data_IF_010366517836
#
_entry.id   IF_010366517836
#
_cell.length_a   1.000
_cell.length_b   1.000
_cell.length_c   1.000
_cell.angle_alpha   90.00
_cell.angle_beta   90.00
_cell.angle_gamma   90.00
#
_symmetry.space_group_name_H-M   'P 1'
#
loop_
_entity.id
_entity.type
_entity.pdbx_description
1 polymer ?
#
# COMPACT_ATOMS: atom_id res chain seq x y z
N UNK A 1 -13.44 35.65 -77.17
CA UNK A 1 -14.06 36.56 -76.01
C UNK A 1 -13.13 36.45 -74.86
N UNK A 2 -12.36 37.32 -74.66
CA UNK A 2 -12.34 38.44 -74.19
C UNK A 2 -12.32 38.00 -72.64
N UNK A 3 -11.57 38.08 -71.80
CA UNK A 3 -10.23 39.31 -71.23
C UNK A 3 -9.49 38.48 -70.53
N UNK A 4 -7.54 38.48 -70.45
CA UNK A 4 -7.12 40.12 -69.81
C UNK A 4 -7.03 40.04 -68.68
N UNK A 5 -6.35 40.44 -67.72
CA UNK A 5 -5.25 40.99 -67.53
C UNK A 5 -4.21 40.53 -66.40
N UNK A 6 -2.97 40.94 -66.64
CA UNK A 6 -1.59 40.43 -66.02
C UNK A 6 -1.52 41.90 -64.78
N UNK A 7 -1.15 41.47 -63.98
CA UNK A 7 0.57 42.12 -63.32
C UNK A 7 1.51 41.51 -62.67
N UNK A 8 2.59 41.34 -62.96
CA UNK A 8 3.87 42.24 -62.74
C UNK A 8 3.75 41.90 -61.24
N UNK A 9 5.31 41.60 -60.74
CA UNK A 9 6.63 41.59 -60.97
C UNK A 9 7.37 41.05 -59.85
N UNK A 10 8.18 40.19 -59.53
CA UNK A 10 9.60 39.78 -59.73
C UNK A 10 9.74 38.84 -59.44
N UNK A 11 10.98 38.37 -60.36
CA UNK A 11 11.74 36.89 -60.19
C UNK A 11 12.76 37.69 -59.77
N UNK A 12 13.74 37.64 -58.48
CA UNK A 12 15.17 37.35 -59.22
C UNK A 12 15.80 36.51 -57.79
N UNK A 13 16.54 35.98 -58.19
CA UNK A 13 17.42 34.57 -57.06
C UNK A 13 16.72 33.30 -56.05
N UNK A 14 16.56 31.71 -57.70
CA UNK A 14 16.29 30.69 -57.03
C UNK A 14 17.65 30.55 -57.71
N UNK A 15 18.92 30.41 -57.46
CA UNK A 15 20.12 29.53 -57.47
C UNK A 15 21.71 30.70 -56.65
N UNK A 16 21.04 30.18 -55.51
CA UNK A 16 22.39 29.75 -54.35
C UNK A 16 21.90 28.18 -53.44
N UNK A 17 22.20 27.15 -54.00
CA UNK A 17 22.05 25.96 -52.95
C UNK A 17 23.97 26.00 -52.32
N UNK A 18 23.79 25.23 -51.42
CA UNK A 18 24.79 25.12 -50.67
C UNK A 18 25.11 25.77 -49.46
N UNK A 19 25.48 25.48 -48.21
CA UNK A 19 25.53 25.68 -46.80
C UNK A 19 24.40 26.56 -46.32
N UNK A 20 23.60 26.01 -45.28
CA UNK A 20 23.28 26.19 -43.95
C UNK A 20 22.23 25.49 -43.31
N UNK A 21 22.18 24.21 -43.54
CA UNK A 21 21.48 23.26 -42.64
C UNK A 21 21.82 22.40 -42.11
N UNK A 22 22.69 23.00 -41.01
CA UNK A 22 23.30 22.79 -39.35
C UNK A 22 23.33 23.75 -38.93
N UNK A 23 21.56 23.86 -38.29
CA UNK A 23 21.28 24.65 -37.35
C UNK A 23 20.46 23.76 -36.17
N UNK A 24 20.78 23.18 -35.16
CA UNK A 24 20.73 22.55 -33.88
C UNK A 24 18.98 22.60 -33.89
N UNK A 25 18.56 21.54 -33.80
CA UNK A 25 17.55 21.01 -33.25
C UNK A 25 18.51 20.32 -31.89
N UNK A 26 18.40 21.56 -31.08
CA UNK A 26 18.50 20.89 -29.65
C UNK A 26 17.18 20.58 -29.06
N UNK A 27 16.80 19.27 -28.80
CA UNK A 27 15.33 19.22 -28.67
C UNK A 27 16.00 19.54 -26.87
N UNK A 28 15.22 20.54 -27.03
CA UNK A 28 15.33 21.29 -25.49
C UNK A 28 14.17 20.07 -24.62
N UNK A 29 14.83 19.48 -23.80
CA UNK A 29 14.51 18.89 -23.06
C UNK A 29 13.56 19.69 -22.09
N UNK A 30 12.11 19.08 -21.97
CA UNK A 30 11.61 20.07 -21.17
C UNK A 30 12.21 20.10 -19.61
N UNK A 31 12.41 21.47 -19.11
CA UNK A 31 12.92 21.55 -17.47
C UNK A 31 12.05 21.30 -16.49
N UNK A 32 11.75 19.75 -16.29
CA UNK A 32 10.83 19.12 -15.26
C UNK A 32 10.54 20.38 -13.97
N UNK A 33 9.30 20.74 -14.36
CA UNK A 33 9.00 22.06 -13.33
C UNK A 33 9.04 21.14 -12.11
N UNK A 34 9.64 21.48 -10.73
CA UNK A 34 9.48 21.15 -9.59
C UNK A 34 8.48 20.41 -9.28
N UNK A 35 7.96 19.38 -9.04
CA UNK A 35 6.33 18.64 -8.92
C UNK A 35 6.47 18.76 -7.66
N UNK A 36 5.11 19.33 -7.14
CA UNK A 36 4.41 19.00 -5.73
C UNK A 36 5.66 18.50 -4.69
N UNK A 37 5.23 19.42 -3.69
CA UNK A 37 5.94 19.23 -2.41
C UNK A 37 5.54 17.52 -1.95
N UNK A 38 6.03 16.31 -2.22
CA UNK A 38 5.56 15.21 -1.38
C UNK A 38 5.91 15.21 0.12
N UNK A 39 5.33 14.92 1.44
CA UNK A 39 5.79 14.85 2.67
C UNK A 39 6.51 13.19 2.54
N UNK A 40 7.86 13.63 2.69
CA UNK A 40 8.80 12.44 2.37
C UNK A 40 8.89 11.90 4.10
N UNK A 41 8.18 12.51 4.77
CA UNK A 41 8.24 11.78 6.48
C UNK A 41 7.04 10.54 6.28
N UNK A 42 6.15 10.49 5.89
CA UNK A 42 4.97 9.49 5.67
C UNK A 42 5.78 8.12 5.38
N UNK A 43 6.55 7.60 4.82
CA UNK A 43 7.33 6.63 4.56
C UNK A 43 8.19 5.83 4.99
N UNK A 44 8.14 4.48 5.43
CA UNK A 44 8.51 3.39 6.33
C UNK A 44 10.03 3.44 6.05
N UNK A 45 10.15 3.34 4.78
CA UNK A 45 11.99 2.54 4.03
C UNK A 45 11.78 3.46 3.04
N UNK A 46 13.16 3.50 2.62
CA UNK A 46 14.35 3.54 1.66
C UNK A 46 14.80 2.95 1.18
N UNK A 47 15.10 2.87 -0.46
CA UNK A 47 16.13 1.80 -1.24
C UNK A 47 16.92 3.07 -2.10
N UNK A 48 18.03 3.16 -1.67
CA UNK A 48 18.86 4.19 -2.59
C UNK A 48 19.44 3.13 -4.39
N UNK A 49 18.92 3.63 -5.29
CA UNK A 49 19.77 3.19 -6.88
C UNK A 49 20.91 3.91 -6.97
N UNK A 50 21.50 3.11 -7.30
CA UNK A 50 22.69 3.89 -8.20
C UNK A 50 22.71 3.25 -9.73
N UNK A 51 22.16 3.54 -11.15
CA UNK A 51 22.16 2.74 -11.94
C UNK A 51 23.25 3.11 -12.83
N UNK A 52 24.39 2.26 -12.83
CA UNK A 52 25.39 2.44 -13.51
C UNK A 52 25.14 2.86 -14.86
N UNK A 53 26.22 4.12 -15.25
CA UNK A 53 26.24 4.51 -16.79
C UNK A 53 25.11 4.38 -17.61
N UNK A 54 23.65 4.84 -17.34
CA UNK A 54 22.91 4.47 -18.71
C UNK A 54 23.20 5.80 -19.53
N UNK A 55 23.23 5.21 -20.76
CA UNK A 55 23.55 6.54 -21.79
C UNK A 55 22.01 6.72 -22.24
N UNK A 56 21.26 6.49 -22.12
CA UNK A 56 19.64 6.63 -22.45
C UNK A 56 18.61 6.69 -21.58
N UNK A 57 17.74 7.40 -21.42
CA UNK A 57 16.75 7.26 -20.11
C UNK A 57 16.11 5.91 -20.69
N UNK A 58 16.14 5.16 -19.63
CA UNK A 58 15.73 3.50 -19.14
C UNK A 58 14.69 3.27 -18.47
N UNK A 59 13.52 2.74 -19.12
CA UNK A 59 12.53 1.98 -17.71
C UNK A 59 13.39 1.05 -16.65
N UNK A 60 13.69 1.13 -15.58
CA UNK A 60 14.16 0.70 -14.54
C UNK A 60 12.93 -0.20 -13.52
N UNK A 61 13.27 -0.98 -13.27
CA UNK A 61 12.46 -2.35 -12.16
C UNK A 61 13.47 -2.58 -11.20
N UNK A 62 12.62 -1.77 -9.96
CA UNK A 62 13.31 -2.19 -8.90
C UNK A 62 12.73 -3.42 -7.92
N UNK A 63 13.38 -4.35 -8.04
CA UNK A 63 12.47 -5.41 -6.70
C UNK A 63 12.54 -5.51 -5.63
N UNK A 64 11.34 -5.29 -4.78
CA UNK A 64 11.10 -4.90 -3.55
C UNK A 64 10.94 -6.28 -2.85
N UNK A 65 11.31 -6.29 -1.04
CA UNK A 65 11.38 -7.99 -0.78
C UNK A 65 9.63 -7.79 -0.46
N UNK A 66 9.40 -8.86 -0.53
CA UNK A 66 8.48 -9.62 0.08
C UNK A 66 7.52 -9.44 1.23
N UNK A 67 6.10 -8.93 1.43
CA UNK A 67 6.10 -8.63 2.59
C UNK A 67 6.52 -8.10 3.97
N UNK A 68 7.50 -7.15 3.36
CA UNK A 68 8.16 -6.17 4.62
C UNK A 68 7.05 -4.94 3.84
N UNK A 69 6.32 -4.05 3.12
CA UNK A 69 5.53 -3.44 2.86
C UNK A 69 4.27 -3.56 2.59
N UNK A 70 3.44 -3.23 3.42
CA UNK A 70 1.81 -3.01 3.43
C UNK A 70 0.99 -2.15 2.17
N UNK A 71 1.41 -0.56 2.26
CA UNK A 71 1.14 -0.12 1.42
C UNK A 71 2.26 -0.08 -0.14
N UNK A 72 1.45 -0.57 -0.97
CA UNK A 72 1.53 -0.91 -2.61
C UNK A 72 2.10 0.47 -3.08
N UNK A 73 2.47 1.76 -2.52
CA UNK A 73 2.72 2.80 -3.30
C UNK A 73 3.70 3.30 -3.12
N UNK A 74 4.43 4.12 -3.86
CA UNK A 74 6.21 3.79 -3.84
C UNK A 74 6.40 5.66 -4.86
N UNK A 75 7.41 6.60 -4.14
CA UNK A 75 7.68 7.20 -5.09
C UNK A 75 8.72 7.60 -4.53
N UNK A 76 9.54 8.02 -6.18
CA UNK A 76 10.97 7.92 -6.71
C UNK A 76 11.77 9.36 -6.52
N UNK A 77 12.49 10.05 -5.99
CA UNK A 77 13.12 10.92 -5.93
C UNK A 77 14.81 11.08 -6.73
N UNK A 78 14.81 11.86 -7.40
CA UNK A 78 15.94 11.64 -8.30
C UNK A 78 16.49 13.21 -7.83
N UNK A 79 17.73 13.21 -7.87
CA UNK A 79 18.58 13.78 -6.63
C UNK A 79 18.50 15.53 -7.23
N UNK A 80 18.34 15.46 -8.43
CA UNK A 80 18.02 17.11 -9.04
C UNK A 80 16.63 17.43 -9.59
N UNK A 81 15.88 16.85 -9.79
CA UNK A 81 15.21 16.40 -11.28
C UNK A 81 13.61 16.36 -10.00
N UNK A 82 13.88 16.41 -8.69
CA UNK A 82 12.33 16.24 -7.86
C UNK A 82 11.90 14.66 -7.95
N UNK A 83 10.36 14.78 -7.69
CA UNK A 83 9.46 13.41 -8.10
C UNK A 83 9.39 13.13 -9.01
N UNK A 84 9.41 11.26 -9.55
CA UNK A 84 9.19 10.92 -10.53
C UNK A 84 8.00 10.37 -10.55
N UNK A 85 7.27 10.27 -11.34
CA UNK A 85 6.09 9.13 -11.38
C UNK A 85 7.06 7.62 -11.59
N UNK A 86 6.23 6.63 -10.52
CA UNK A 86 6.63 5.40 -10.68
C UNK A 86 5.05 4.31 -10.50
N UNK A 87 5.22 3.50 -11.00
CA UNK A 87 4.37 2.32 -11.36
C UNK A 87 4.70 1.09 -10.05
N UNK A 88 3.79 0.64 -9.11
CA UNK A 88 4.24 -0.56 -8.54
C UNK A 88 3.53 -1.52 -9.02
N UNK A 89 4.39 -2.69 -9.37
CA UNK A 89 3.79 -4.02 -9.90
C UNK A 89 3.91 -4.82 -9.07
N UNK A 90 2.92 -5.79 -9.24
CA UNK A 90 2.76 -7.51 -8.38
C UNK A 90 3.14 -8.42 -9.72
N UNK A 91 3.63 -9.07 -9.68
CA UNK A 91 3.67 -10.73 -10.78
C UNK A 91 4.41 -11.86 -9.69
N UNK A 92 3.57 -12.86 -10.59
CA UNK A 92 4.40 -14.30 -10.28
C UNK A 92 5.15 -14.50 -11.08
N UNK A 93 6.62 -14.79 -10.16
CA UNK A 93 7.47 -15.51 -10.96
C UNK A 93 7.55 -16.46 -10.98
N UNK A 94 8.55 -17.72 -12.17
CA UNK A 94 8.33 -19.32 -12.17
C UNK A 94 10.46 -18.93 -11.62
N UNK A 95 10.57 -18.92 -10.45
CA UNK A 95 12.35 -19.45 -10.44
C UNK A 95 12.56 -20.47 -11.35
N UNK A 96 13.35 -20.43 -12.43
CA UNK A 96 14.42 -21.45 -12.99
C UNK A 96 15.83 -21.86 -12.11
N UNK A 97 15.36 -22.56 -11.82
CA UNK A 97 17.05 -23.27 -10.98
C UNK A 97 17.95 -23.64 -12.06
N UNK A 98 19.31 -22.99 -12.03
CA UNK A 98 20.03 -22.92 -12.93
C UNK A 98 20.67 -24.70 -12.75
N UNK A 99 20.74 -25.19 -13.70
CA UNK A 99 21.45 -26.84 -13.62
C UNK A 99 22.68 -26.96 -14.23
N UNK A 100 23.39 -28.02 -13.95
CA UNK A 100 24.64 -28.19 -14.86
C UNK A 100 23.92 -29.79 -15.42
N UNK A 101 24.62 -30.03 -16.24
CA UNK A 101 24.04 -31.43 -16.63
C UNK A 101 25.26 -32.08 -16.83
N UNK A 102 25.92 -32.79 -16.56
CA UNK A 102 26.65 -33.92 -16.74
C UNK A 102 26.48 -35.47 -17.44
N UNK A 103 27.08 -35.00 -18.89
CA UNK A 103 26.79 -36.54 -19.39
C UNK A 103 27.79 -37.02 -19.58
N UNK A 104 27.76 -38.16 -18.88
CA UNK A 104 28.88 -39.08 -19.35
C UNK A 104 29.45 -39.67 -20.58
N UNK A 105 30.20 -39.08 -21.34
CA UNK A 105 30.74 -39.43 -22.58
C UNK A 105 30.40 -38.27 -24.03
N UNK A 106 29.30 -37.23 -23.53
CA UNK A 106 28.64 -36.29 -24.56
C UNK A 106 29.67 -34.84 -24.59
N UNK A 107 30.30 -34.37 -25.74
CA UNK A 107 30.93 -33.07 -25.97
C UNK A 107 29.43 -32.08 -25.88
N UNK A 108 30.11 -30.62 -25.23
CA UNK A 108 28.87 -29.90 -25.34
C UNK A 108 27.27 -30.49 -24.21
N UNK A 109 27.31 -30.70 -23.06
CA UNK A 109 26.65 -31.53 -22.32
C UNK A 109 25.78 -29.89 -22.09
N UNK A 110 26.31 -28.65 -21.39
CA UNK A 110 25.80 -27.79 -21.33
C UNK A 110 24.72 -27.16 -22.21
N UNK A 111 24.85 -27.60 -23.14
CA UNK A 111 23.79 -26.96 -24.83
C UNK A 111 21.95 -27.79 -24.20
N UNK A 112 22.53 -28.67 -22.91
CA UNK A 112 21.13 -29.45 -22.72
C UNK A 112 20.32 -28.54 -21.18
N UNK A 113 20.98 -27.21 -21.18
CA UNK A 113 20.25 -26.24 -20.03
C UNK A 113 20.64 -25.18 -20.56
N UNK A 114 21.03 -24.69 -21.57
CA UNK A 114 20.96 -23.38 -22.47
C UNK A 114 19.96 -22.41 -22.38
N UNK A 115 18.94 -22.93 -22.74
CA UNK A 115 17.25 -22.38 -23.07
C UNK A 115 17.51 -22.27 -24.49
N UNK A 116 18.66 -22.30 -25.24
CA UNK A 116 18.72 -22.12 -26.87
C UNK A 116 18.06 -23.86 -27.69
N UNK A 117 16.71 -23.54 -28.03
CA UNK A 117 16.09 -24.58 -28.91
C UNK A 117 16.90 -25.37 -29.89
N UNK A 118 18.39 -24.06 -30.74
CA UNK A 118 18.68 -24.49 -31.76
C UNK A 118 20.04 -25.43 -31.33
N UNK A 119 20.54 -24.95 -29.92
CA UNK A 119 21.77 -26.17 -29.59
C UNK A 119 21.32 -27.48 -29.03
N UNK A 120 22.24 -28.80 -29.64
CA UNK A 120 21.78 -29.86 -29.54
C UNK A 120 23.28 -30.73 -29.09
N UNK A 121 22.82 -32.01 -28.27
CA UNK A 121 23.70 -32.80 -28.04
C UNK A 121 23.35 -34.06 -28.36
N UNK A 122 23.93 -34.83 -29.45
CA UNK A 122 24.31 -35.89 -29.94
C UNK A 122 24.43 -37.19 -29.48
N UNK A 123 23.38 -38.36 -29.47
CA UNK A 123 23.86 -39.51 -28.64
C UNK A 123 23.89 -40.39 -29.68
N UNK A 124 24.17 -41.10 -29.93
CA UNK A 124 24.79 -42.44 -31.18
C UNK A 124 24.03 -43.79 -30.53
N UNK A 125 24.00 -44.27 -31.21
CA UNK A 125 23.32 -45.25 -31.23
C UNK A 125 24.01 -46.77 -32.11
N UNK A 126 24.76 -47.53 -31.37
CA UNK A 126 25.76 -48.79 -31.39
C UNK A 126 24.96 -50.02 -31.74
N UNK A 127 24.37 -50.65 -33.15
CA UNK A 127 23.73 -52.05 -33.31
C UNK A 127 24.62 -53.14 -32.79
N UNK A 128 25.62 -53.04 -32.33
CA UNK A 128 26.49 -54.21 -31.08
C UNK A 128 26.65 -53.53 -30.02
N UNK A 129 25.92 -52.67 -28.96
CA UNK A 129 26.08 -51.93 -27.79
C UNK A 129 25.23 -52.36 -26.96
N UNK A 130 25.07 -52.08 -26.00
CA UNK A 130 23.73 -52.26 -25.06
C UNK A 130 22.52 -50.63 -25.12
N UNK A 131 23.13 -49.45 -25.84
CA UNK A 131 22.29 -48.85 -26.30
C UNK A 131 21.59 -47.95 -25.36
N UNK A 132 22.60 -47.91 -23.89
CA UNK A 132 22.04 -47.11 -22.68
C UNK A 132 22.55 -46.02 -22.74
N UNK A 133 22.28 -44.82 -22.41
CA UNK A 133 22.54 -43.88 -21.79
C UNK A 133 22.75 -43.32 -20.37
N UNK A 134 23.02 -42.62 -20.04
CA UNK A 134 22.82 -42.22 -18.60
C UNK A 134 23.51 -40.63 -18.18
N UNK A 135 22.32 -39.77 -18.35
CA UNK A 135 22.48 -38.14 -18.05
C UNK A 135 22.52 -37.78 -16.77
N UNK A 136 23.33 -37.19 -15.94
CA UNK A 136 23.30 -36.69 -14.41
C UNK A 136 22.75 -35.48 -14.34
N UNK A 137 21.77 -34.79 -14.08
CA UNK A 137 21.54 -33.19 -13.72
C UNK A 137 21.67 -33.37 -12.82
N UNK A 138 22.71 -32.13 -12.33
CA UNK A 138 23.02 -31.29 -10.72
C UNK A 138 22.11 -29.90 -10.64
N UNK A 139 21.15 -29.79 -9.82
CA UNK A 139 21.14 -28.25 -9.50
C UNK A 139 21.86 -27.95 -8.88
N UNK A 140 22.00 -26.86 -8.61
CA UNK A 140 22.69 -25.96 -7.60
C UNK A 140 22.52 -25.43 -6.12
N UNK A 141 21.01 -25.97 -6.37
CA UNK A 141 20.08 -26.14 -4.94
C UNK A 141 18.88 -27.71 -5.29
N UNK A 142 18.64 -27.61 -4.02
CA UNK A 142 17.58 -28.37 -4.27
C UNK A 142 16.17 -28.19 -4.92
N UNK A 143 15.70 -28.85 -5.73
CA UNK A 143 14.72 -28.46 -6.56
C UNK A 143 13.33 -29.82 -6.34
N UNK A 144 11.98 -29.30 -6.32
CA UNK A 144 11.16 -30.02 -6.16
C UNK A 144 10.05 -30.47 -7.56
N UNK A 145 10.19 -31.69 -8.19
CA UNK A 145 9.55 -31.60 -9.15
C UNK A 145 8.96 -32.98 -8.97
N UNK A 146 7.54 -33.01 -10.28
CA UNK A 146 7.12 -34.22 -10.56
C UNK A 146 7.02 -34.38 -12.18
N UNK A 147 7.94 -33.52 -12.79
CA UNK A 147 7.32 -33.85 -14.25
C UNK A 147 8.87 -33.04 -15.11
N UNK A 148 9.44 -33.97 -15.86
CA UNK A 148 10.65 -33.89 -16.66
C UNK A 148 10.13 -33.84 -18.23
N UNK A 149 10.49 -32.71 -18.50
CA UNK A 149 10.45 -32.59 -19.90
C UNK A 149 11.77 -32.62 -21.02
N UNK A 150 11.69 -33.48 -22.02
CA UNK A 150 12.71 -33.56 -23.33
C UNK A 150 12.38 -32.51 -24.40
N UNK A 151 13.29 -31.84 -24.38
CA UNK A 151 13.16 -31.48 -26.34
C UNK A 151 13.87 -32.18 -26.96
N UNK A 152 13.27 -32.84 -28.28
CA UNK A 152 14.07 -33.35 -28.77
C UNK A 152 14.66 -32.43 -30.45
N UNK A 153 15.83 -33.05 -30.88
CA UNK A 153 15.83 -31.87 -31.92
C UNK A 153 14.96 -32.06 -33.23
N UNK A 154 14.38 -31.45 -33.96
CA UNK A 154 14.13 -32.14 -35.46
C UNK A 154 14.12 -33.14 -36.11
N UNK A 155 13.00 -33.97 -36.54
CA UNK A 155 13.25 -35.09 -37.12
C UNK A 155 13.69 -36.30 -36.24
N UNK A 156 13.78 -36.04 -34.85
CA UNK A 156 14.26 -37.16 -34.29
C UNK A 156 13.63 -38.18 -33.52
N UNK A 157 13.55 -39.56 -32.95
CA UNK A 157 12.55 -39.79 -32.42
C UNK A 157 13.29 -40.17 -31.04
N UNK A 158 11.65 -40.54 -30.22
CA UNK A 158 12.02 -40.91 -28.84
C UNK A 158 12.94 -41.94 -28.49
N UNK A 159 13.13 -41.41 -27.18
CA UNK A 159 14.12 -43.19 -26.75
C UNK A 159 12.94 -44.39 -26.25
N UNK A 160 13.77 -45.50 -26.29
CA UNK A 160 12.55 -46.83 -26.53
C UNK A 160 12.18 -46.59 -24.96
N UNK A 161 12.84 -46.62 -23.96
CA UNK A 161 12.70 -46.82 -22.35
C UNK A 161 13.24 -45.77 -21.11
N UNK A 162 12.74 -44.83 -20.63
CA UNK A 162 13.04 -44.40 -19.93
C UNK A 162 13.10 -44.60 -18.17
N UNK A 163 14.07 -44.74 -17.09
CA UNK A 163 14.42 -44.71 -16.02
C UNK A 163 14.89 -43.52 -15.35
N UNK A 164 14.32 -43.19 -14.36
CA UNK A 164 15.02 -42.04 -13.11
C UNK A 164 15.27 -42.16 -11.82
N UNK A 165 16.53 -41.65 -11.56
CA UNK A 165 16.91 -41.86 -10.03
C UNK A 165 16.98 -40.76 -9.14
N UNK A 166 17.01 -40.40 -8.08
CA UNK A 166 17.37 -39.17 -7.00
C UNK A 166 18.88 -40.13 -6.75
N UNK A 167 19.70 -39.38 -6.19
CA UNK A 167 20.94 -39.34 -5.62
C UNK A 167 20.85 -38.73 -3.89
N UNK A 168 20.58 -39.80 -3.10
CA UNK A 168 20.61 -39.55 -1.65
C UNK A 168 21.94 -39.63 -0.50
N UNK A 169 22.27 -39.31 -0.09
CA UNK A 169 23.35 -39.88 0.49
C UNK A 169 24.49 -40.42 0.09
N UNK A 170 24.82 -40.29 -1.36
CA UNK A 170 25.51 -41.04 -2.00
C UNK A 170 25.26 -42.14 -2.95
N UNK A 171 23.76 -42.79 -2.70
CA UNK A 171 23.12 -43.54 -3.36
C UNK A 171 21.70 -43.56 -4.05
N UNK A 172 21.56 -44.67 -5.16
CA UNK A 172 21.03 -43.97 -6.21
C UNK A 172 19.56 -44.35 -5.61
N UNK A 173 18.38 -44.03 -5.55
CA UNK A 173 16.97 -44.22 -5.07
C UNK A 173 15.76 -43.92 -6.68
N UNK A 174 15.46 -45.21 -6.64
CA UNK A 174 14.28 -45.06 -7.95
C UNK A 174 12.99 -44.30 -7.36
N UNK A 175 12.67 -43.49 -8.47
CA UNK A 175 11.89 -42.71 -8.74
C UNK A 175 10.60 -42.86 -9.66
N UNK A 176 11.34 -43.23 -10.93
CA UNK A 176 10.54 -43.84 -11.96
C UNK A 176 11.25 -45.18 -12.23
N UNK A 177 10.66 -45.95 -12.37
CA UNK A 177 10.82 -47.82 -12.60
C UNK A 177 11.22 -47.66 -14.01
N UNK A 178 12.04 -48.69 -14.82
CA UNK A 178 12.31 -48.72 -15.97
C UNK A 178 10.66 -48.75 -17.00
N UNK A 179 10.42 -48.00 -17.43
CA UNK A 179 8.40 -47.38 -18.49
C UNK A 179 8.95 -47.24 -19.87
N UNK A 180 8.21 -47.34 -20.78
CA UNK A 180 7.95 -47.30 -22.42
C UNK A 180 7.92 -45.26 -22.13
N UNK A 181 8.52 -44.61 -22.78
CA UNK A 181 8.24 -43.32 -23.33
C UNK A 181 7.84 -43.24 -24.36
N UNK A 182 6.46 -42.57 -24.62
CA UNK A 182 5.68 -42.09 -25.52
C UNK A 182 5.38 -40.79 -25.85
N UNK A 183 6.25 -39.98 -25.09
CA UNK A 183 6.06 -38.26 -25.76
C UNK A 183 7.40 -37.42 -25.13
N UNK A 184 6.80 -36.75 -24.85
CA UNK A 184 8.09 -35.03 -24.33
C UNK A 184 8.05 -34.97 -23.28
N UNK A 185 6.99 -35.30 -22.34
CA UNK A 185 7.12 -35.62 -21.10
C UNK A 185 6.80 -36.65 -19.74
N UNK A 186 7.64 -36.75 -18.95
CA UNK A 186 7.42 -37.64 -17.89
C UNK A 186 6.80 -37.14 -16.50
N UNK A 187 5.74 -37.82 -16.27
CA UNK A 187 4.83 -37.39 -14.56
C UNK A 187 6.15 -38.44 -14.32
N UNK A 188 6.18 -38.31 -12.55
CA UNK A 188 6.66 -39.01 -11.71
C UNK A 188 6.10 -38.49 -10.07
N UNK A 189 6.05 -39.51 -9.05
CA UNK A 189 6.04 -38.89 -7.45
C UNK A 189 6.56 -37.67 -7.38
N UNK A 190 6.32 -36.50 -6.57
CA UNK A 190 6.72 -34.82 -6.49
C UNK A 190 8.38 -35.83 -5.74
N UNK A 191 9.39 -35.24 -6.10
CA UNK A 191 10.62 -35.38 -5.57
C UNK A 191 11.05 -34.28 -5.41
N UNK A 192 11.99 -34.14 -3.63
CA UNK A 192 12.93 -33.70 -3.53
C UNK A 192 14.61 -33.91 -4.08
N UNK A 193 15.34 -33.21 -4.79
CA UNK A 193 16.59 -33.52 -4.57
C UNK A 193 17.45 -32.85 -5.38
N UNK A 194 18.49 -32.69 -5.47
CA UNK A 194 19.83 -31.87 -6.19
C UNK A 194 20.58 -32.87 -7.26
N UNK A 195 20.63 -33.84 -7.12
CA UNK A 195 20.52 -34.44 -8.03
C UNK A 195 19.69 -35.69 -8.93
N UNK A 196 19.79 -35.23 -9.89
CA UNK A 196 18.62 -36.73 -10.69
C UNK A 196 19.48 -37.25 -11.90
N UNK A 197 19.15 -38.83 -11.72
CA UNK A 197 20.09 -39.47 -12.96
C UNK A 197 18.84 -39.96 -13.62
N UNK A 198 19.31 -39.78 -15.18
CA UNK A 198 18.42 -40.08 -16.44
C UNK A 198 19.23 -41.32 -17.00
N UNK A 199 18.25 -42.77 -17.09
CA UNK A 199 18.52 -43.58 -17.71
C UNK A 199 17.76 -43.76 -19.08
N UNK A 200 18.42 -43.19 -20.30
CA UNK A 200 17.52 -43.84 -21.02
C UNK A 200 18.26 -45.33 -22.12
N UNK A 201 17.28 -45.93 -22.55
CA UNK A 201 17.38 -47.16 -23.62
C UNK A 201 16.90 -46.62 -24.94
N UNK A 202 18.15 -46.85 -26.19
CA UNK A 202 18.07 -45.95 -27.06
C UNK A 202 17.41 -47.28 -27.79
N UNK A 203 16.48 -46.84 -29.17
CA UNK A 203 16.38 -47.85 -30.02
C UNK A 203 16.64 -47.24 -31.71
N UNK A 204 17.18 -45.83 -31.74
CA UNK A 204 17.50 -45.52 -32.39
C UNK A 204 18.93 -43.95 -32.11
N UNK A 205 19.22 -43.77 -33.32
CA UNK A 205 20.08 -42.37 -32.58
C UNK A 205 19.06 -41.63 -31.64
N UNK A 206 19.63 -40.74 -30.76
CA UNK A 206 18.92 -39.71 -30.31
C UNK A 206 19.65 -38.03 -30.18
N UNK A 207 18.89 -37.32 -30.43
CA UNK A 207 19.34 -35.66 -30.11
C UNK A 207 18.27 -35.09 -29.60
N UNK A 208 18.77 -34.46 -28.45
CA UNK A 208 18.06 -33.68 -27.34
C UNK A 208 18.85 -31.82 -28.16
N UNK A 209 17.79 -31.20 -27.37
CA UNK A 209 18.05 -29.47 -27.46
C UNK A 209 17.83 -29.45 -26.14
N UNK A 210 17.23 -29.86 -25.44
CA UNK A 210 16.65 -29.51 -23.86
C UNK A 210 16.33 -30.47 -22.70
N UNK A 211 16.91 -30.16 -21.88
CA UNK A 211 15.95 -31.02 -20.48
C UNK A 211 15.70 -30.09 -19.32
N UNK A 212 14.77 -30.32 -19.00
CA UNK A 212 13.65 -29.46 -18.59
C UNK A 212 13.11 -29.88 -17.47
N UNK A 213 13.72 -30.00 -15.93
CA UNK A 213 12.68 -30.39 -14.84
C UNK A 213 11.79 -29.46 -14.56
N UNK A 214 10.44 -29.81 -14.60
CA UNK A 214 9.53 -28.90 -14.31
C UNK A 214 9.06 -28.64 -12.58
N UNK A 215 10.16 -27.55 -12.51
CA UNK A 215 9.81 -27.41 -10.88
C UNK A 215 8.37 -27.09 -10.48
N UNK A 216 8.07 -27.40 -10.03
CA UNK A 216 6.73 -27.62 -9.37
C UNK A 216 5.94 -26.13 -8.92
N UNK A 217 7.45 -25.23 -9.17
CA UNK A 217 7.17 -23.34 -8.49
C UNK A 217 7.06 -23.44 -7.27
N UNK A 218 8.19 -23.21 -6.22
CA UNK A 218 7.81 -22.02 -5.45
C UNK A 218 7.24 -20.61 -6.51
N UNK A 219 6.21 -20.57 -6.91
CA UNK A 219 5.79 -18.98 -6.80
C UNK A 219 6.21 -18.10 -6.30
N UNK A 220 7.26 -17.71 -7.13
CA UNK A 220 7.83 -16.51 -6.18
C UNK A 220 6.69 -15.19 -6.26
N UNK A 221 6.11 -14.96 -5.47
CA UNK A 221 5.54 -13.02 -6.09
C UNK A 221 6.53 -12.52 -5.74
N UNK A 222 6.74 -11.53 -6.64
CA UNK A 222 7.56 -10.34 -6.65
C UNK A 222 6.60 -8.80 -6.30
N UNK A 223 7.55 -7.88 -5.99
CA UNK A 223 6.39 -6.88 -5.93
C UNK A 223 7.81 -5.75 -6.69
N UNK A 224 7.70 -5.20 -7.06
CA UNK A 224 8.59 -4.39 -7.79
C UNK A 224 7.93 -2.97 -8.26
N UNK A 225 8.84 -1.72 -7.88
CA UNK A 225 8.71 -0.24 -8.70
C UNK A 225 9.37 0.08 -10.02
N UNK A 226 8.47 0.26 -11.44
CA UNK A 226 8.95 0.65 -11.93
C UNK A 226 9.06 2.29 -12.50
N UNK A 227 9.73 2.67 -12.83
CA UNK A 227 10.48 4.30 -13.28
C UNK A 227 11.36 4.42 -14.28
N UNK A 228 10.88 5.49 -14.94
CA UNK A 228 11.87 6.30 -16.07
C UNK A 228 12.60 6.88 -15.63
N UNK A 229 14.16 6.34 -15.42
CA UNK A 229 15.18 6.51 -14.95
C UNK A 229 16.08 7.32 -15.91
N UNK A 230 16.56 8.59 -15.82
CA UNK A 230 17.15 9.75 -16.58
C UNK A 230 19.07 9.04 -16.52
N UNK A 231 19.73 9.29 -17.48
CA UNK A 231 21.11 9.04 -17.41
C UNK A 231 21.97 9.85 -16.27
N UNK A 232 22.55 8.90 -15.54
CA UNK A 232 23.79 9.59 -14.69
C UNK A 232 23.00 10.12 -13.86
N UNK A 233 22.24 9.76 -12.87
CA UNK A 233 21.17 10.44 -11.74
C UNK A 233 21.07 8.90 -10.95
N UNK A 234 21.33 9.48 -9.55
CA UNK A 234 21.04 8.14 -8.52
C UNK A 234 19.31 8.89 -8.23
N UNK A 235 18.76 7.58 -7.61
CA UNK A 235 17.24 8.01 -7.07
C UNK A 235 17.33 7.16 -5.88
N UNK A 236 16.54 7.75 -4.80
CA UNK A 236 15.95 7.19 -3.92
C UNK A 236 14.53 6.98 -4.00
N UNK A 237 14.24 5.84 -3.24
CA UNK A 237 12.85 5.28 -3.75
C UNK A 237 12.39 4.90 -2.51
N UNK A 238 11.19 5.95 -1.91
CA UNK A 238 10.84 5.74 -0.53
C UNK A 238 9.05 4.39 -1.12
N UNK A 239 9.31 3.68 0.42
CA UNK A 239 8.18 3.19 0.00
C UNK A 239 7.35 2.48 1.28
N UNK A 240 6.04 2.43 1.13
CA UNK A 240 5.25 2.09 2.43
C UNK A 240 4.74 2.89 3.16
N UNK A 241 3.77 4.22 2.74
CA UNK A 241 3.40 5.02 3.56
C UNK A 241 2.07 4.94 4.39
N UNK A 242 2.36 5.44 5.60
CA UNK A 242 1.77 5.24 6.82
C UNK A 242 0.51 6.29 6.73
N UNK A 243 0.33 7.12 5.56
CA UNK A 243 -0.74 8.35 5.37
C UNK A 243 -0.46 8.87 3.83
N UNK A 244 -1.44 9.51 3.72
CA UNK A 244 -1.80 10.06 2.36
C UNK A 244 -0.55 11.34 1.99
N UNK A 245 0.22 10.97 1.56
CA UNK A 245 1.44 11.83 1.21
C UNK A 245 1.32 12.57 0.00
N UNK A 246 -0.26 13.02 -0.67
CA UNK A 246 -0.36 14.45 -1.65
C UNK A 246 -0.75 13.37 -3.14
N UNK A 247 -1.19 14.24 -4.07
CA UNK A 247 -1.37 13.51 -5.44
C UNK A 247 0.09 13.63 -6.26
N UNK A 248 0.27 12.40 -6.52
CA UNK A 248 1.36 12.23 -7.87
C UNK A 248 0.61 12.63 -9.29
N UNK A 249 1.05 13.82 -9.87
CA UNK A 249 0.79 13.43 -11.21
C UNK A 249 1.04 12.57 -11.93
N UNK A 250 0.04 11.58 -12.82
CA UNK A 250 0.54 10.63 -13.34
C UNK A 250 1.01 10.92 -14.85
N UNK A 251 1.00 11.83 -15.08
CA UNK A 251 1.03 12.42 -16.52
C UNK A 251 3.03 11.69 -16.93
N UNK A 252 2.72 10.59 -17.03
CA UNK A 252 3.97 10.11 -17.77
C UNK A 252 3.53 8.73 -18.76
N UNK A 253 4.72 8.45 -19.41
CA UNK A 253 4.39 7.14 -20.33
C UNK A 253 3.99 5.77 -19.94
N UNK A 254 3.42 5.20 -20.51
CA UNK A 254 2.88 4.05 -19.99
C UNK A 254 4.05 3.42 -19.01
N UNK A 255 4.13 2.85 -17.88
CA UNK A 255 5.10 1.95 -17.37
C UNK A 255 4.51 0.60 -17.28
N UNK A 256 3.66 0.31 -18.01
CA UNK A 256 2.77 -1.39 -17.92
C UNK A 256 2.97 -2.43 -18.89
N UNK A 257 4.40 -1.53 -20.41
CA UNK A 257 4.75 -2.75 -21.25
C UNK A 257 6.13 -2.77 -20.48
N UNK A 258 6.41 -4.31 -21.00
CA UNK A 258 7.88 -5.30 -20.53
C UNK A 258 8.82 -4.83 -21.47
N UNK A 259 8.43 -4.50 -22.59
CA UNK A 259 9.40 -4.28 -23.98
C UNK A 259 10.60 -3.00 -23.07
N UNK A 260 11.81 -3.39 -22.99
CA UNK A 260 13.06 -2.58 -22.84
C UNK A 260 12.94 -2.26 -21.21
N UNK A 261 12.47 -2.72 -20.51
CA UNK A 261 12.51 -2.89 -18.68
C UNK A 261 14.37 -3.62 -18.62
N UNK A 262 14.50 -2.55 -18.00
CA UNK A 262 16.47 -3.12 -17.17
C UNK A 262 15.74 -3.38 -15.43
N UNK A 263 16.10 -4.78 -15.08
CA UNK A 263 15.79 -4.96 -13.74
C UNK A 263 17.22 -4.43 -12.88
N UNK A 264 17.07 -4.00 -11.89
CA UNK A 264 18.36 -3.56 -11.26
C UNK A 264 18.32 -4.52 -10.02
N UNK A 265 19.29 -4.67 -9.31
CA UNK A 265 19.24 -5.74 -8.26
C UNK A 265 18.14 -5.33 -6.93
N UNK A 266 18.06 -6.21 -6.09
CA UNK A 266 17.12 -5.80 -4.97
C UNK A 266 17.49 -5.34 -4.71
N UNK A 267 16.69 -3.80 -4.17
CA UNK A 267 16.91 -2.58 -3.25
C UNK A 267 17.08 -3.46 -1.85
N UNK A 268 17.85 -2.84 -1.44
CA UNK A 268 18.37 -3.39 -0.17
C UNK A 268 17.61 -2.33 1.01
N UNK A 269 16.09 -2.60 1.36
CA UNK A 269 15.25 -1.54 2.27
C UNK A 269 15.76 -0.98 2.98
N UNK A 270 16.40 0.17 3.85
CA UNK A 270 16.61 0.78 4.63
C UNK A 270 15.35 1.00 5.49
N UNK A 271 15.14 1.19 7.09
CA UNK A 271 14.55 2.34 7.22
C UNK A 271 14.59 4.04 6.98
N UNK A 272 14.01 4.90 6.64
CA UNK A 272 13.60 6.26 5.92
C UNK A 272 13.94 6.73 7.81
N UNK A 273 14.81 7.50 7.81
CA UNK A 273 15.87 8.33 8.57
C UNK A 273 14.55 9.76 8.96
N UNK A 274 14.07 10.02 7.76
CA UNK A 274 13.21 10.99 7.86
C UNK A 274 11.03 10.39 7.96
N UNK A 275 10.90 9.61 8.66
CA UNK A 275 9.93 8.80 8.86
C UNK A 275 9.69 9.30 10.11
N UNK A 276 8.50 9.92 10.17
CA UNK A 276 7.69 10.21 11.60
C UNK A 276 6.13 9.33 11.43
N UNK A 277 6.31 8.56 12.40
CA UNK A 277 4.56 8.27 12.73
C UNK A 277 3.86 9.43 12.32
N UNK A 278 2.58 8.84 12.07
CA UNK A 278 1.59 9.79 11.54
C UNK A 278 0.62 10.30 12.84
N UNK A 279 0.32 11.39 13.51
CA UNK A 279 -0.70 11.72 14.44
C UNK A 279 -1.77 12.94 13.93
N UNK A 280 -2.56 12.09 13.52
CA UNK A 280 -3.75 12.88 13.04
C UNK A 280 -4.21 13.80 13.63
N UNK A 281 -4.07 13.94 15.29
CA UNK A 281 -4.93 15.11 16.16
C UNK A 281 -4.63 16.04 16.25
N UNK A 282 -2.72 15.64 16.37
CA UNK A 282 -1.79 16.08 16.83
C UNK A 282 -2.07 16.60 18.13
N UNK A 283 -2.04 15.17 18.92
CA UNK A 283 -2.21 15.41 20.69
C UNK A 283 -0.78 14.41 21.26
N UNK A 284 0.34 14.10 20.09
CA UNK A 284 1.45 13.65 20.54
C UNK A 284 1.33 12.05 20.76
N UNK A 285 0.63 11.01 20.51
CA UNK A 285 0.19 10.09 20.34
C UNK A 285 0.27 9.60 18.92
N UNK A 286 1.18 8.77 18.31
CA UNK A 286 1.03 8.36 17.14
C UNK A 286 -0.41 7.26 16.78
N UNK A 287 -1.11 7.73 15.26
CA UNK A 287 -2.69 6.81 15.01
C UNK A 287 -2.29 5.32 15.53
N UNK A 288 -1.07 4.55 15.57
CA UNK A 288 -0.83 2.91 15.84
C UNK A 288 -0.88 2.85 17.18
N UNK A 289 -1.15 3.85 18.34
CA UNK A 289 -0.58 3.82 19.53
C UNK A 289 -2.19 4.72 19.97
N UNK A 290 -3.03 5.13 19.34
CA UNK A 290 -4.16 5.90 19.80
C UNK A 290 -5.26 5.54 19.75
N UNK A 291 -5.90 5.24 20.97
CA UNK A 291 -7.20 4.58 21.30
C UNK A 291 -8.48 5.91 20.74
N UNK A 292 -8.07 6.97 20.26
CA UNK A 292 -8.61 8.04 19.79
C UNK A 292 -8.12 8.57 18.52
N UNK A 293 -7.78 8.01 17.60
CA UNK A 293 -7.45 9.00 16.45
C UNK A 293 -7.78 10.22 15.61
N UNK A 294 -8.50 10.71 15.87
CA UNK A 294 -9.24 11.47 15.46
C UNK A 294 -9.65 12.68 16.48
N UNK A 295 -9.61 12.24 18.28
CA UNK A 295 -10.04 13.51 19.05
C UNK A 295 -9.01 13.44 20.23
N UNK A 296 -8.29 14.39 20.31
CA UNK A 296 -6.84 14.71 21.07
C UNK A 296 -6.89 13.93 22.21
N UNK A 297 -6.16 13.14 23.20
CA UNK A 297 -6.25 12.87 24.11
C UNK A 297 -5.09 12.31 24.67
N UNK A 298 -3.88 13.05 25.06
CA UNK A 298 -2.50 12.46 25.35
C UNK A 298 -2.14 11.67 26.00
N UNK A 299 -3.69 11.54 26.91
CA UNK A 299 -3.50 10.77 28.40
C UNK A 299 -3.94 9.20 28.34
N UNK A 300 -4.78 8.87 26.88
CA UNK A 300 -5.39 7.63 26.22
C UNK A 300 -5.85 7.01 27.25
N UNK A 301 -6.73 7.89 27.95
CA UNK A 301 -7.21 7.08 29.35
C UNK A 301 -8.72 6.38 28.55
N UNK A 302 -8.94 5.12 28.94
CA UNK A 302 -9.85 4.08 28.67
C UNK A 302 -10.04 3.56 29.78
N UNK A 303 -11.27 3.51 30.93
CA UNK A 303 -11.63 3.06 32.10
C UNK A 303 -11.67 1.43 31.75
N UNK A 304 -12.70 1.17 30.89
CA UNK A 304 -13.88 0.06 30.47
C UNK A 304 -12.44 -1.18 30.05
N UNK A 305 -11.39 -0.19 29.19
CA UNK A 305 -10.55 -1.48 28.51
C UNK A 305 -10.98 -1.63 26.76
N UNK A 306 -12.14 -1.15 26.58
CA UNK A 306 -12.53 -1.61 25.39
C UNK A 306 -11.40 -1.28 24.02
N UNK A 307 -10.68 -0.71 24.51
CA UNK A 307 -9.81 -0.21 23.24
C UNK A 307 -10.04 0.79 22.66
N UNK A 308 -11.29 2.12 22.51
CA UNK A 308 -11.89 2.95 22.62
C UNK A 308 -11.33 3.65 23.72
N UNK A 309 -10.66 4.97 23.61
CA UNK A 309 -10.46 5.77 24.55
C UNK A 309 -11.56 6.73 24.81
N UNK A 310 -11.82 7.14 26.37
CA UNK A 310 -12.74 7.76 27.10
C UNK A 310 -13.49 9.49 26.44
N UNK A 311 -12.29 9.41 25.79
CA UNK A 311 -12.67 11.26 24.79
C UNK A 311 -13.47 10.64 23.84
N UNK A 312 -13.69 9.49 22.83
CA UNK A 312 -14.15 9.07 21.68
C UNK A 312 -15.07 7.81 22.27
N UNK A 313 -15.51 7.37 23.12
CA UNK A 313 -16.45 6.56 23.62
C UNK A 313 -17.73 6.87 23.86
N UNK A 314 -18.58 5.95 23.59
CA UNK A 314 -19.61 6.70 23.73
C UNK A 314 -20.38 4.93 24.72
N UNK A 315 -21.09 5.53 25.86
CA UNK A 315 -20.48 4.59 27.38
C UNK A 315 -22.07 3.80 27.16
N UNK A 316 -23.17 3.99 26.67
CA UNK A 316 -24.35 3.63 26.67
C UNK A 316 -24.69 3.70 25.27
N UNK A 317 -24.18 3.69 24.32
CA UNK A 317 -24.31 3.18 22.84
C UNK A 317 -25.66 3.70 22.11
N UNK A 318 -25.55 4.99 22.37
CA UNK A 318 -27.12 5.93 21.98
C UNK A 318 -26.70 6.49 20.54
N UNK A 319 -24.95 6.64 20.35
CA UNK A 319 -24.85 6.96 18.93
C UNK A 319 -24.39 8.61 18.99
N UNK A 320 -23.99 8.65 20.11
CA UNK A 320 -23.45 10.19 21.04
C UNK A 320 -22.64 10.00 22.08
N UNK A 321 -21.01 10.57 21.34
CA UNK A 321 -19.99 10.48 22.11
C UNK A 321 -20.23 10.93 23.35
N UNK A 322 -19.65 10.33 25.12
CA UNK A 322 -19.66 10.93 26.38
C UNK A 322 -19.41 12.59 26.37
N UNK A 323 -18.76 12.78 25.84
CA UNK A 323 -17.90 14.25 26.08
C UNK A 323 -18.93 15.26 25.09
N UNK A 324 -20.30 14.67 24.01
CA UNK A 324 -21.50 15.53 23.85
C UNK A 324 -22.85 14.95 24.19
N UNK A 325 -22.89 13.75 25.18
CA UNK A 325 -23.94 13.42 25.73
C UNK A 325 -24.41 14.24 26.75
N UNK A 326 -26.06 14.62 26.52
CA UNK A 326 -26.37 15.21 27.90
C UNK A 326 -26.88 13.75 28.87
N UNK A 327 -26.85 12.74 28.71
CA UNK A 327 -26.90 11.17 29.55
C UNK A 327 -25.74 10.86 29.36
N UNK A 328 -24.99 10.69 29.82
CA UNK A 328 -23.38 9.91 29.37
C UNK A 328 -23.54 8.35 29.81
N UNK A 329 -24.81 7.88 30.49
CA UNK A 329 -24.84 6.82 30.98
C UNK A 329 -26.47 5.74 30.81
N UNK A 330 -26.67 6.83 30.34
CA UNK A 330 -28.60 6.24 29.64
C UNK A 330 -29.01 6.71 28.45
N UNK A 331 -29.29 5.53 27.30
CA UNK A 331 -29.35 5.93 26.08
C UNK A 331 -30.61 7.15 25.51
N UNK A 332 -30.02 8.13 25.54
CA UNK A 332 -30.98 9.26 24.73
C UNK A 332 -30.93 9.97 23.52
N UNK A 333 -30.69 9.16 22.52
CA UNK A 333 -30.35 9.53 21.15
C UNK A 333 -30.84 10.51 20.72
N UNK A 334 -31.92 11.17 21.12
CA UNK A 334 -32.35 12.41 21.23
C UNK A 334 -32.30 13.63 21.91
N UNK A 335 -31.20 13.31 22.97
CA UNK A 335 -30.56 14.43 23.39
C UNK A 335 -31.64 15.09 24.06
N UNK A 336 -32.94 15.34 24.31
CA UNK A 336 -33.45 15.66 24.53
C UNK A 336 -33.31 16.82 26.25
N UNK A 337 -33.36 18.06 26.26
CA UNK A 337 -33.02 18.78 27.47
C UNK A 337 -34.66 19.77 27.56
N UNK A 338 -35.25 19.36 28.40
CA UNK A 338 -36.62 20.21 28.02
C UNK A 338 -36.18 21.78 28.93
N UNK A 339 -35.57 21.98 29.98
CA UNK A 339 -35.21 23.08 31.12
C UNK A 339 -33.90 23.36 30.24
N UNK A 340 -32.72 23.17 29.56
CA UNK A 340 -32.25 23.93 29.01
C UNK A 340 -30.78 23.64 30.39
N UNK A 341 -30.60 22.90 31.48
CA UNK A 341 -29.87 22.66 32.07
C UNK A 341 -28.42 21.86 31.86
N UNK A 342 -28.40 21.42 30.64
CA UNK A 342 -27.23 20.75 30.74
C UNK A 342 -27.51 18.68 30.69
N UNK A 343 -28.22 18.66 31.68
CA UNK A 343 -29.14 17.05 31.90
C UNK A 343 -29.77 16.71 30.81
N UNK A 344 -30.25 15.79 30.59
CA UNK A 344 -30.85 15.12 29.63
C UNK A 344 -32.00 14.88 30.37
N UNK A 345 -33.45 15.03 29.69
CA UNK A 345 -34.50 14.29 29.97
C UNK A 345 -34.51 12.96 30.80
N UNK A 346 -33.59 12.06 30.15
CA UNK A 346 -33.78 10.61 30.40
C UNK A 346 -32.85 10.53 31.50
N UNK A 347 -32.03 10.96 31.93
CA UNK A 347 -31.05 11.00 33.41
C UNK A 347 -31.30 12.11 34.20
N UNK A 348 -31.94 12.96 33.99
CA UNK A 348 -32.47 14.01 35.10
C UNK A 348 -33.64 13.78 36.16
N UNK A 349 -32.82 13.68 36.96
CA UNK A 349 -33.85 13.43 38.33
C UNK A 349 -34.68 14.38 38.51
N UNK A 350 -34.12 15.64 38.28
CA UNK A 350 -35.04 16.99 38.89
C UNK A 350 -35.86 17.88 38.43
N UNK A 351 -36.00 17.43 36.84
CA UNK A 351 -37.85 17.20 36.00
C UNK A 351 -38.72 16.93 37.07
N UNK A 352 -39.00 15.85 37.81
CA UNK A 352 -39.78 15.57 38.42
C UNK A 352 -40.14 16.47 39.55
N UNK A 353 -39.07 17.86 39.94
CA UNK A 353 -39.63 18.56 40.65
C UNK A 353 -40.81 19.95 40.51
N UNK A 354 -41.80 20.14 41.41
CA UNK A 354 -43.04 20.91 40.64
C UNK A 354 -42.33 22.29 40.01
N UNK A 355 -41.39 22.89 40.72
CA UNK A 355 -40.46 24.06 40.47
C UNK A 355 -39.90 24.21 39.02
N UNK A 356 -39.29 23.06 38.75
CA UNK A 356 -39.10 23.13 37.44
C UNK A 356 -39.72 22.89 36.28
N UNK A 357 -41.05 22.22 36.31
CA UNK A 357 -41.83 21.96 35.66
C UNK A 357 -42.71 22.93 35.60
N UNK A 358 -42.99 23.64 36.30
CA UNK A 358 -43.85 24.76 36.21
C UNK A 358 -43.00 26.04 36.99
N UNK A 359 -42.24 26.75 35.75
CA UNK A 359 -41.40 27.91 36.43
C UNK A 359 -42.35 28.79 37.12
N UNK A 360 -43.49 29.46 36.45
CA UNK A 360 -44.26 29.98 37.37
C UNK A 360 -44.44 30.20 38.78
N UNK A 361 -44.49 28.78 39.15
CA UNK A 361 -44.81 28.80 40.75
C UNK A 361 -44.53 29.42 41.21
N UNK A 362 -43.19 29.85 41.88
CA UNK A 362 -42.54 30.95 42.55
C UNK A 362 -43.45 32.51 42.27
N UNK A 363 -43.42 32.75 41.12
CA UNK A 363 -43.80 33.81 40.47
C UNK A 363 -45.76 34.16 41.17
N UNK A 364 -46.29 33.10 40.71
CA UNK A 364 -47.40 32.75 41.76
C UNK A 364 -46.95 33.18 42.88
N UNK A 365 -46.76 32.70 44.01
CA UNK A 365 -46.10 33.00 44.59
C UNK A 365 -46.32 34.03 45.53
N UNK A 366 -45.34 34.27 44.91
CA UNK A 366 -44.73 35.97 45.53
C UNK A 366 -46.26 37.03 44.83
N UNK A 367 -46.45 36.59 43.84
CA UNK A 367 -47.65 37.55 43.16
C UNK A 367 -48.82 37.34 44.49
N UNK A 368 -49.37 36.18 44.89
CA UNK A 368 -49.94 35.70 45.80
C UNK A 368 -49.79 36.59 47.42
N UNK A 369 -48.64 36.75 47.69
CA UNK A 369 -48.01 37.43 48.91
C UNK A 369 -47.97 38.94 48.81
N UNK A 370 -47.87 39.50 47.55
CA UNK A 370 -47.54 40.95 47.43
C UNK A 370 -49.43 41.14 47.25
N UNK A 371 -50.57 40.26 46.61
CA UNK A 371 -51.54 40.73 46.88
C UNK A 371 -52.46 40.69 48.31
N UNK A 372 -52.07 39.51 49.20
CA UNK A 372 -52.15 39.93 50.53
C UNK A 372 -51.70 40.64 51.57
N UNK A 373 -50.58 41.19 51.19
CA UNK A 373 -49.78 42.94 51.93
C UNK A 373 -50.35 43.87 51.39
N UNK A 374 -50.62 44.01 50.08
CA UNK A 374 -52.12 45.31 49.14
C UNK A 374 -53.35 44.91 49.69
N UNK A 375 -53.31 43.69 50.24
CA UNK A 375 -54.96 43.68 50.92
C UNK A 375 -55.06 44.00 52.49
N UNK A 376 -54.15 43.90 53.29
CA UNK A 376 -53.69 44.24 54.39
C UNK A 376 -53.63 45.55 54.27
N UNK A 377 -53.22 46.27 53.75
CA UNK A 377 -52.84 47.66 53.96
C UNK A 377 -54.05 48.68 53.50
N UNK A 378 -54.58 47.55 52.39
CA UNK A 378 -56.02 48.31 52.48
C UNK A 378 -57.01 48.24 53.94
N UNK A 379 -57.04 47.30 53.96
CA UNK A 379 -57.75 47.13 55.47
C UNK A 379 -57.30 48.12 56.49
N UNK A 380 -56.32 48.31 56.80
CA UNK A 380 -55.09 48.92 57.64
C UNK A 380 -55.53 50.67 57.35
N UNK A 381 -56.21 50.67 55.98
CA UNK A 381 -56.31 52.62 55.54
C UNK A 381 -57.65 52.14 55.62
N UNK A 382 -58.26 51.39 56.06
CA UNK A 382 -60.14 51.78 55.90
C UNK A 382 -60.18 51.67 57.05
N UNK A 383 -59.83 51.36 58.53
CA UNK A 383 -59.83 51.67 59.69
C UNK A 383 -60.16 53.28 60.36
N UNK A 384 -61.67 53.38 60.09
CA UNK A 384 -61.40 55.16 60.90
C UNK A 384 -60.98 54.93 62.33
N UNK A 385 -60.87 56.01 62.38
CA UNK A 385 -59.68 55.62 63.99
C UNK A 385 -61.04 55.99 65.09
N UNK A 386 -61.14 55.36 65.81
CA UNK A 386 -62.16 55.61 67.12
C UNK A 386 -62.01 56.90 67.44
N UNK A 387 -62.93 57.51 67.60
CA UNK A 387 -62.98 59.12 68.47
C UNK A 387 -63.03 58.92 69.85
N UNK A 388 -62.44 59.19 70.39
CA UNK A 388 -62.27 59.92 72.25
C UNK A 388 -61.67 58.99 72.92
N UNK A 389 -60.21 59.73 73.69
CA UNK A 389 -60.49 59.63 74.81
C UNK A 389 -59.54 60.77 75.45
N UNK A 390 -59.67 61.83 76.20
CA UNK A 390 -59.19 62.93 76.62
C UNK A 390 -58.13 62.38 77.97
N UNK A 391 -56.67 62.94 77.51
CA UNK A 391 -55.79 62.65 79.13
C UNK A 391 -55.29 64.10 79.16
N UNK A 392 -55.23 64.65 79.92
CA UNK A 392 -55.07 65.91 81.35
C UNK A 392 -53.22 65.71 81.35
N UNK A 393 -53.02 66.89 81.69
CA UNK A 393 -51.90 67.17 81.80
C UNK A 393 -51.50 67.13 82.55
N UNK A 394 -49.76 66.73 82.91
CA UNK A 394 -48.64 67.03 83.81
C UNK A 394 -47.61 67.66 83.59
N UNK A 395 -47.23 68.48 83.65
CA UNK A 395 -45.87 69.31 83.90
C UNK A 395 -44.80 68.39 84.40
N UNK A 396 -43.23 68.56 84.25
CA UNK A 396 -42.41 68.56 85.04
C UNK A 396 -41.17 69.06 84.15
N UNK A 397 -40.65 70.45 84.77
CA UNK A 397 -39.50 71.19 84.23
C UNK A 397 -38.34 70.13 84.05
N UNK A 398 -37.30 70.70 83.31
CA UNK A 398 -36.06 71.21 83.49
C UNK A 398 -35.47 72.23 82.23
N UNK A 399 -34.86 73.30 82.68
CA UNK A 399 -34.16 74.16 82.17
C UNK A 399 -32.60 73.18 81.78
N UNK A 400 -31.53 73.22 81.08
CA UNK A 400 -30.25 73.58 81.12
C UNK A 400 -29.59 74.54 79.70
N UNK A 401 -29.18 75.74 79.68
CA UNK A 401 -28.45 76.46 79.09
C UNK A 401 -28.70 76.97 77.67
#
# INVERSE_FOLDING_TARGET
MIHKNNVLTYGIALLACVALWAGNVCAQTPSWQKTQEVDLTAFRYTTEISPHQNEVPTVLEVPIAVGRVLNKTAVVVGDEQGTQPSFYISNTERLDVPMQVIVKGAVNANNLSDRNLETTVDFPFDEAGTNKISITVTANQQITTSELRLVLAPNVAHPHTIALYRISQNLPKIILAKTEFKGSTVRFPKTTASTFVIEFELAQPLRLAEIEFVQESEEVRYEAVRFLAQPNTNYTLFVDPDRQYGTISSQGMSLADDEGVVTVGEGVLETNKLYRPSDGDEDTVSDMYDNCVSVPNSDQVDVDKNGRGDACDDFDRDGIVTIKDTCPLVPNSDQRDTDSDGVGDACDEEENRLTERSPWIPWAGMGIAGAVLIGLLIISAGMKPKTGVQVETKEDKVESL
#
